data_IF_531672773516
#
_entry.id   IF_531672773516
#
_cell.length_a   1.000
_cell.length_b   1.000
_cell.length_c   1.000
_cell.angle_alpha   90.00
_cell.angle_beta   90.00
_cell.angle_gamma   90.00
#
_symmetry.space_group_name_H-M   'P 1'
#
loop_
_entity.id
_entity.type
_entity.pdbx_description
1 polymer ?
#
# COMPACT_ATOMS: atom_id res chain seq x y z
N UNK A 1 61.05 -12.53 4.13
CA UNK A 1 60.83 -10.84 4.44
C UNK A 1 59.66 -10.58 5.03
N UNK A 2 59.52 -9.86 6.42
CA UNK A 2 58.82 -9.49 7.23
C UNK A 2 56.88 -9.98 7.30
N UNK A 3 56.99 -10.83 8.33
CA UNK A 3 55.72 -11.12 8.22
C UNK A 3 54.74 -9.67 9.48
N UNK A 4 53.72 -9.44 8.36
CA UNK A 4 53.27 -7.56 8.78
C UNK A 4 51.98 -8.35 9.95
N UNK A 5 51.86 -8.29 11.17
CA UNK A 5 50.75 -8.30 12.65
C UNK A 5 50.27 -7.10 12.27
N UNK A 6 49.13 -6.96 11.70
CA UNK A 6 48.19 -6.16 12.16
C UNK A 6 47.35 -5.66 13.19
N UNK A 7 47.42 -5.78 14.46
CA UNK A 7 46.69 -5.69 15.62
C UNK A 7 45.75 -4.58 15.47
N UNK A 8 44.27 -4.78 15.42
CA UNK A 8 43.44 -3.65 14.94
C UNK A 8 43.13 -3.45 16.19
N UNK A 9 42.47 -1.81 15.85
CA UNK A 9 42.16 -0.98 17.30
C UNK A 9 40.94 -1.62 18.55
N UNK A 10 40.82 -1.65 19.54
CA UNK A 10 39.49 -2.47 20.16
C UNK A 10 38.47 -1.18 20.14
N UNK A 11 37.31 -1.47 19.51
CA UNK A 11 36.76 -0.14 19.71
C UNK A 11 35.63 -0.38 20.66
N UNK A 12 35.67 0.72 21.66
CA UNK A 12 34.71 0.82 22.74
C UNK A 12 33.18 0.48 22.09
N UNK A 13 32.75 -0.64 22.83
CA UNK A 13 30.81 -0.87 22.44
C UNK A 13 30.02 -0.08 23.28
N UNK A 14 29.51 0.88 22.93
CA UNK A 14 28.42 1.58 23.19
C UNK A 14 27.42 0.75 24.51
N UNK A 15 27.01 0.70 25.09
CA UNK A 15 26.08 0.18 26.23
C UNK A 15 24.69 -0.27 25.77
N UNK A 16 24.12 -0.97 25.31
CA UNK A 16 22.91 -1.02 25.09
C UNK A 16 21.76 -1.06 26.21
N UNK A 17 20.90 0.49 26.11
CA UNK A 17 19.91 0.30 27.37
C UNK A 17 18.81 -0.77 27.10
N UNK A 18 18.60 -0.85 28.58
CA UNK A 18 17.17 -1.47 28.83
C UNK A 18 16.29 -1.45 28.40
N UNK A 19 15.97 -2.60 27.18
CA UNK A 19 14.35 -2.69 26.63
C UNK A 19 13.30 -2.82 28.02
N UNK A 20 12.25 -2.10 28.25
CA UNK A 20 11.60 -2.67 29.32
C UNK A 20 10.35 -3.38 28.38
N UNK A 21 10.55 -4.66 28.71
CA UNK A 21 9.25 -6.09 28.01
C UNK A 21 8.38 -5.82 28.95
N UNK A 22 7.22 -5.20 28.24
CA UNK A 22 6.06 -4.98 28.68
C UNK A 22 4.94 -6.48 28.68
N UNK A 23 5.34 -7.00 29.82
CA UNK A 23 4.19 -8.42 30.22
C UNK A 23 2.45 -7.77 28.78
N UNK A 24 2.31 -8.82 28.21
CA UNK A 24 1.24 -8.52 27.56
C UNK A 24 -0.12 -9.47 28.51
N UNK A 25 -0.80 -8.42 29.12
CA UNK A 25 -1.99 -9.24 29.93
C UNK A 25 -3.04 -9.08 29.25
N UNK A 26 -4.33 -10.00 29.46
CA UNK A 26 -5.54 -10.55 28.32
C UNK A 26 -6.20 -9.09 28.12
N UNK A 27 -5.84 -8.43 28.85
CA UNK A 27 -7.01 -7.27 28.86
C UNK A 27 -6.27 -5.91 28.11
N UNK A 28 -4.55 -5.79 28.07
CA UNK A 28 -3.75 -5.17 26.84
C UNK A 28 -4.23 -5.40 25.55
N UNK A 29 -4.20 -7.08 25.27
CA UNK A 29 -4.43 -7.95 23.87
C UNK A 29 -6.02 -7.39 23.66
N UNK A 30 -6.40 -7.34 24.35
CA UNK A 30 -7.98 -7.18 23.98
C UNK A 30 -8.02 -5.86 23.42
N UNK A 31 -7.60 -5.02 24.12
CA UNK A 31 -7.70 -2.95 23.81
C UNK A 31 -6.52 -3.24 22.41
N UNK A 32 -5.52 -3.95 22.54
CA UNK A 32 -4.90 -3.73 21.34
C UNK A 32 -5.71 -4.35 19.95
N UNK A 33 -6.21 -5.53 20.05
CA UNK A 33 -6.92 -5.60 18.91
C UNK A 33 -8.33 -4.70 18.57
N UNK A 34 -8.87 -4.58 19.65
CA UNK A 34 -10.13 -3.42 19.63
C UNK A 34 -9.61 -2.17 18.46
N UNK A 35 -8.66 -2.15 19.40
CA UNK A 35 -7.63 -0.63 18.64
C UNK A 35 -7.52 -0.99 16.85
N UNK A 36 -6.76 -2.00 16.63
CA UNK A 36 -6.77 -2.51 15.80
C UNK A 36 -7.88 -2.71 14.31
N UNK A 37 -8.69 -3.72 14.60
CA UNK A 37 -9.86 -3.53 13.80
C UNK A 37 -10.71 -2.14 13.95
N UNK A 38 -10.68 -1.34 14.61
CA UNK A 38 -11.77 0.16 14.07
C UNK A 38 -10.45 0.61 13.05
N UNK A 39 -9.44 0.91 13.22
CA UNK A 39 -8.22 1.30 12.05
C UNK A 39 -8.56 0.36 10.59
N UNK A 40 -8.49 -0.84 11.10
CA UNK A 40 -8.51 -1.52 9.23
C UNK A 40 -10.12 -1.11 8.64
N UNK A 41 -11.09 -1.28 9.24
CA UNK A 41 -12.60 -0.35 8.70
C UNK A 41 -12.24 0.43 7.80
N UNK A 42 -11.60 1.42 8.21
CA UNK A 42 -11.64 3.04 7.59
C UNK A 42 -10.71 3.02 6.29
N UNK A 43 -9.77 2.12 6.67
CA UNK A 43 -8.64 1.64 5.40
C UNK A 43 -9.33 1.21 4.34
N UNK A 44 -9.83 -0.30 4.81
CA UNK A 44 -10.67 -0.76 3.38
C UNK A 44 -11.93 0.04 2.87
N UNK A 45 -12.31 0.88 3.26
CA UNK A 45 -13.64 1.63 2.95
C UNK A 45 -12.61 2.63 1.89
N UNK A 46 -11.79 3.35 2.53
CA UNK A 46 -11.16 4.69 0.78
C UNK A 46 -10.70 3.60 0.37
N UNK A 47 -9.79 2.26 0.31
CA UNK A 47 -9.44 1.38 -0.42
C UNK A 47 -10.72 1.03 -1.97
N UNK A 48 -12.12 0.82 -1.13
CA UNK A 48 -13.26 0.29 -2.08
C UNK A 48 -14.00 1.75 -2.68
N UNK A 49 -14.38 2.85 -1.89
CA UNK A 49 -14.22 4.25 -2.91
C UNK A 49 -13.43 4.42 -3.84
N UNK A 50 -11.97 4.17 -3.74
CA UNK A 50 -11.69 4.81 -4.89
C UNK A 50 -11.56 4.12 -6.05
N UNK A 51 -11.47 2.31 -6.00
CA UNK A 51 -11.71 2.03 -6.71
C UNK A 51 -13.10 1.83 -7.46
N UNK A 52 -14.47 2.31 -6.95
CA UNK A 52 -15.44 2.96 -7.37
C UNK A 52 -15.26 4.32 -8.50
N UNK A 53 -14.44 5.13 -7.22
CA UNK A 53 -14.42 6.26 -8.58
C UNK A 53 -13.58 5.91 -9.61
N UNK A 54 -12.54 5.23 -9.70
CA UNK A 54 -11.59 5.15 -10.80
C UNK A 54 -12.11 4.27 -11.71
N UNK A 55 -13.01 3.46 -11.76
CA UNK A 55 -14.29 2.99 -12.67
C UNK A 55 -15.01 3.33 -13.45
N UNK A 56 -15.56 4.68 -12.54
CA UNK A 56 -16.68 5.69 -13.20
C UNK A 56 -16.12 6.68 -14.06
N UNK A 57 -14.38 7.19 -13.91
CA UNK A 57 -13.51 7.72 -14.63
C UNK A 57 -13.29 6.83 -15.29
N UNK A 58 -12.86 5.63 -15.58
CA UNK A 58 -12.50 4.78 -16.69
C UNK A 58 -13.84 4.23 -17.66
N UNK A 59 -14.85 4.25 -17.43
CA UNK A 59 -15.93 4.32 -18.16
C UNK A 59 -16.12 5.74 -18.86
N UNK A 60 -15.91 6.70 -18.29
CA UNK A 60 -16.22 8.36 -18.75
C UNK A 60 -15.14 8.52 -19.97
N UNK A 61 -13.92 7.91 -19.86
CA UNK A 61 -12.85 7.99 -20.34
C UNK A 61 -13.04 7.35 -22.01
N UNK A 62 -13.61 5.38 -21.32
CA UNK A 62 -14.09 4.87 -22.63
C UNK A 62 -15.25 5.88 -23.47
N UNK A 63 -15.91 6.13 -22.67
CA UNK A 63 -17.43 7.19 -23.54
C UNK A 63 -18.43 5.71 -22.91
N UNK A 64 -18.29 4.47 -22.94
CA UNK A 64 -19.06 3.59 -22.84
C UNK A 64 -19.12 2.62 -21.40
N UNK A 65 -20.32 1.92 -20.99
CA UNK A 65 -20.34 1.86 -19.77
C UNK A 65 -20.14 -0.07 -19.91
N UNK A 66 -19.28 -0.99 -18.65
CA UNK A 66 -19.11 -2.21 -18.80
C UNK A 66 -20.43 -3.02 -19.26
N UNK A 67 -20.05 -3.68 -20.37
CA UNK A 67 -20.80 -4.59 -21.73
C UNK A 67 -21.73 -3.31 -22.24
N UNK A 68 -21.79 -2.62 -22.94
CA UNK A 68 -22.14 -1.86 -23.82
C UNK A 68 -21.12 -2.13 -24.94
N UNK A 69 -22.02 -2.43 -26.16
CA UNK A 69 -21.26 -2.11 -27.15
C UNK A 69 -20.93 -1.52 -28.21
N UNK A 70 -19.89 -0.66 -27.82
CA UNK A 70 -19.41 0.54 -28.73
C UNK A 70 -18.32 0.33 -29.41
N UNK A 71 -18.45 0.75 -31.03
CA UNK A 71 -18.07 1.34 -31.72
C UNK A 71 -16.37 1.25 -31.46
N UNK A 72 -15.76 1.43 -30.00
CA UNK A 72 -14.28 1.75 -30.23
C UNK A 72 -13.23 0.55 -30.30
N UNK A 73 -12.53 0.88 -30.62
CA UNK A 73 -11.27 0.26 -30.27
C UNK A 73 -10.36 0.57 -29.43
N UNK A 74 -10.92 0.94 -28.15
CA UNK A 74 -9.80 0.56 -27.37
C UNK A 74 -11.41 0.22 -25.94
N UNK A 75 -10.63 -0.56 -25.44
CA UNK A 75 -11.76 -1.67 -24.02
C UNK A 75 -10.48 -1.73 -23.04
N UNK A 76 -11.37 -1.87 -21.86
CA UNK A 76 -10.77 -2.29 -20.59
C UNK A 76 -10.05 -3.19 -20.36
N UNK A 77 -8.94 -3.03 -20.47
CA UNK A 77 -7.55 -4.41 -20.31
C UNK A 77 -7.45 -5.20 -18.87
N UNK A 78 -8.29 -5.60 -17.73
CA UNK A 78 -7.82 -5.73 -17.10
C UNK A 78 -7.67 -4.50 -15.62
N UNK A 79 -7.23 -5.02 -14.62
CA UNK A 79 -6.73 -3.75 -13.80
C UNK A 79 -4.83 -4.10 -13.05
N UNK A 80 -4.44 -3.49 -12.97
CA UNK A 80 -3.12 -3.20 -12.53
C UNK A 80 -2.78 -2.77 -10.80
N UNK A 81 -2.01 -3.38 -10.67
CA UNK A 81 -1.95 -3.16 -9.11
C UNK A 81 -0.98 -2.48 -8.50
N UNK A 82 -1.58 -0.82 -8.12
CA UNK A 82 -0.60 -0.10 -7.73
C UNK A 82 -0.61 0.33 -5.96
N UNK A 83 1.04 0.36 -5.01
CA UNK A 83 0.68 0.66 -4.10
C UNK A 83 1.12 2.22 -3.55
N UNK A 84 -0.13 2.55 -3.20
CA UNK A 84 -0.61 4.05 -2.75
C UNK A 84 -0.13 4.39 -1.30
N UNK A 85 0.49 5.11 -1.25
CA UNK A 85 0.80 6.03 0.08
C UNK A 85 0.18 6.48 0.96
N UNK A 86 -1.02 6.10 1.80
CA UNK A 86 -1.86 7.61 2.57
C UNK A 86 -0.80 7.86 3.69
N UNK A 87 -1.39 9.02 4.25
CA UNK A 87 -0.49 9.25 5.90
C UNK A 87 -0.52 8.23 6.61
N UNK A 88 -1.50 7.23 6.56
CA UNK A 88 -1.72 6.03 7.84
C UNK A 88 -1.04 5.00 6.98
N UNK A 89 -0.60 4.99 6.22
CA UNK A 89 -0.43 3.50 5.24
C UNK A 89 -0.30 3.57 3.93
N UNK A 90 0.91 2.45 3.83
CA UNK A 90 0.82 2.40 2.37
C UNK A 90 -0.27 0.92 1.94
N UNK A 91 -0.98 1.26 0.83
CA UNK A 91 -1.70 -0.10 0.95
C UNK A 91 -1.80 -0.27 -1.15
N UNK A 92 -2.27 -1.32 -1.46
CA UNK A 92 -2.52 -1.83 -2.57
C UNK A 92 -3.84 -1.69 -3.14
N UNK A 93 -3.52 -1.11 -4.41
CA UNK A 93 -5.48 -0.72 -5.26
C UNK A 93 -5.45 -1.70 -6.74
N UNK A 94 -6.18 -1.81 -6.92
CA UNK A 94 -6.23 -2.28 -8.44
C UNK A 94 -6.96 -1.20 -9.32
N UNK A 95 -5.94 -0.69 -10.22
CA UNK A 95 -6.66 0.46 -10.85
C UNK A 95 -6.95 0.16 -12.53
N UNK A 96 -8.04 -0.19 -12.85
CA UNK A 96 -8.37 -0.15 -14.40
C UNK A 96 -7.30 0.29 -15.23
N UNK A 97 -7.29 -0.42 -16.57
CA UNK A 97 -6.57 -0.35 -17.95
C UNK A 97 -7.31 -0.13 -19.24
N UNK A 98 -6.79 0.71 -19.73
CA UNK A 98 -6.85 0.45 -21.32
C UNK A 98 -6.34 -0.32 -21.97
N UNK A 99 -6.83 -0.72 -22.87
CA UNK A 99 -6.11 -1.70 -24.09
C UNK A 99 -4.87 -0.43 -24.63
N UNK A 100 -4.83 0.37 -24.66
CA UNK A 100 -3.95 1.56 -25.44
C UNK A 100 -2.84 2.37 -24.39
N UNK A 101 -3.53 2.23 -23.00
CA UNK A 101 -2.58 2.33 -21.89
C UNK A 101 -2.92 3.40 -22.09
N UNK A 102 -3.92 4.54 -22.40
CA UNK A 102 -3.77 5.84 -22.65
C UNK A 102 -4.90 6.59 -21.13
N UNK A 103 -5.13 5.78 -20.42
CA UNK A 103 -6.08 5.89 -19.49
C UNK A 103 -5.03 6.70 -18.39
N UNK A 104 -5.22 7.94 -18.27
CA UNK A 104 -4.72 8.54 -17.02
C UNK A 104 -5.72 9.41 -16.13
N UNK A 105 -6.18 8.76 -14.46
CA UNK A 105 -6.81 8.85 -13.75
C UNK A 105 -6.16 10.50 -13.25
N UNK A 106 -7.32 11.44 -13.07
CA UNK A 106 -7.14 12.70 -12.92
C UNK A 106 -6.77 12.88 -11.43
N UNK A 107 -5.83 14.11 -11.27
CA UNK A 107 -5.38 14.10 -9.75
C UNK A 107 -6.07 14.61 -9.08
N UNK A 108 -6.56 13.57 -8.00
CA UNK A 108 -7.52 13.89 -6.82
C UNK A 108 -6.89 14.15 -5.44
#
# INVERSE_FOLDING_TARGET
>A
MINKNYRRPFIMAREKKTIHIVQMTDGKRNIIRQLLAEHDIKSVKVCGTLKIIMKAEMDEHLGYSKSEHSGNDNCCNGYKTKQVNISCRSMKIEVPQDRKSAFEPDDV
#
